data_IF_365554253241
#
_entry.id   IF_365554253241
#
_cell.length_a   1.000
_cell.length_b   1.000
_cell.length_c   1.000
_cell.angle_alpha   90.00
_cell.angle_beta   90.00
_cell.angle_gamma   90.00
#
_symmetry.space_group_name_H-M   'P 1'
#
loop_
_entity.id
_entity.type
_entity.pdbx_description
1 polymer ?
#
# COMPACT_ATOMS: atom_id res chain seq x y z
N UNK A 1 21.87 9.75 -10.11
CA UNK A 1 22.40 9.07 -8.23
C UNK A 1 20.60 10.31 -7.92
N UNK A 2 19.64 9.93 -8.07
CA UNK A 2 18.69 10.32 -7.15
C UNK A 2 18.22 8.96 -5.92
N UNK A 3 19.17 9.41 -4.96
CA UNK A 3 18.64 8.42 -3.86
C UNK A 3 16.45 8.68 -3.27
N UNK A 4 15.95 7.66 -3.63
CA UNK A 4 14.69 7.10 -3.50
C UNK A 4 14.10 7.75 -2.22
N UNK A 5 14.32 9.39 -1.69
CA UNK A 5 14.28 9.66 -0.66
C UNK A 5 12.75 9.83 -0.95
N UNK A 6 12.42 8.84 0.30
CA UNK A 6 10.89 9.24 1.05
C UNK A 6 9.95 10.56 0.92
N UNK A 7 8.88 10.60 0.13
CA UNK A 7 8.20 11.44 -0.13
C UNK A 7 7.93 12.56 1.21
N UNK A 8 8.42 13.67 0.67
CA UNK A 8 8.06 15.05 2.12
C UNK A 8 6.46 14.20 2.61
N UNK A 9 6.39 14.11 4.34
CA UNK A 9 4.47 13.93 4.59
C UNK A 9 4.32 14.95 4.73
N UNK A 10 5.25 16.40 4.77
CA UNK A 10 4.42 17.37 4.39
C UNK A 10 3.73 18.36 3.38
N UNK A 11 3.53 17.18 2.28
CA UNK A 11 2.69 17.51 1.37
C UNK A 11 1.37 16.93 1.16
N UNK A 12 1.17 15.88 2.43
CA UNK A 12 -0.05 15.19 2.78
C UNK A 12 -1.14 16.52 4.02
N UNK A 13 -1.94 17.07 3.26
CA UNK A 13 -2.98 17.36 3.68
C UNK A 13 -3.60 16.61 5.52
N UNK A 14 -3.55 17.42 6.72
CA UNK A 14 -4.24 17.27 8.27
C UNK A 14 -5.87 16.87 7.65
N UNK A 15 -5.96 15.72 8.43
CA UNK A 15 -7.40 15.07 8.39
C UNK A 15 -8.41 15.77 9.88
N UNK A 16 -8.92 16.35 9.62
CA UNK A 16 -10.12 16.72 10.89
C UNK A 16 -10.71 15.89 11.24
N UNK A 17 -10.90 15.76 12.62
CA UNK A 17 -11.09 14.37 13.06
C UNK A 17 -11.92 14.90 15.09
N UNK A 18 -13.01 14.67 15.16
CA UNK A 18 -13.34 14.79 16.33
C UNK A 18 -12.67 13.84 17.71
N UNK A 19 -11.67 13.82 18.81
CA UNK A 19 -10.72 12.87 19.33
C UNK A 19 -11.73 11.87 20.09
N UNK A 20 -12.74 12.32 20.50
CA UNK A 20 -13.91 11.71 21.47
C UNK A 20 -14.94 11.30 20.96
N UNK A 21 -15.00 11.28 19.56
CA UNK A 21 -16.30 10.62 19.22
C UNK A 21 -16.60 9.52 19.85
N UNK A 22 -17.83 8.92 20.04
CA UNK A 22 -18.06 7.86 20.68
C UNK A 22 -18.84 6.71 19.46
N UNK A 23 -18.26 5.32 19.64
CA UNK A 23 -19.24 4.70 18.40
C UNK A 23 -20.39 4.93 18.29
N UNK A 24 -20.82 4.49 17.57
CA UNK A 24 -22.48 4.44 17.19
C UNK A 24 -22.70 6.29 16.97
N UNK A 25 -22.30 7.23 16.83
CA UNK A 25 -22.78 8.72 16.97
C UNK A 25 -22.21 9.05 15.84
N UNK A 26 -22.46 10.18 15.23
CA UNK A 26 -22.87 10.60 13.95
C UNK A 26 -21.66 11.48 13.83
N UNK A 27 -20.74 11.40 15.07
CA UNK A 27 -18.90 12.11 15.17
C UNK A 27 -18.36 11.23 14.79
N UNK A 28 -18.63 10.03 15.21
CA UNK A 28 -17.91 9.18 14.56
C UNK A 28 -17.75 8.81 13.13
N UNK A 29 -19.34 8.68 12.65
CA UNK A 29 -19.18 8.96 10.72
C UNK A 29 -18.79 9.81 10.41
N UNK A 30 -18.32 11.16 10.77
CA UNK A 30 -17.79 11.96 10.36
C UNK A 30 -16.72 12.14 10.65
N UNK A 31 -15.88 11.34 11.02
CA UNK A 31 -14.35 11.07 11.10
C UNK A 31 -14.21 9.59 10.12
N UNK A 32 -15.03 9.02 10.04
CA UNK A 32 -14.92 8.11 9.07
C UNK A 32 -14.83 8.32 7.29
N UNK A 33 -15.97 9.29 7.36
CA UNK A 33 -15.90 10.45 6.03
C UNK A 33 -14.68 11.13 5.73
N UNK A 34 -14.51 11.73 6.73
CA UNK A 34 -13.38 12.55 6.74
C UNK A 34 -11.57 11.48 6.30
N UNK A 35 -11.60 10.46 6.89
CA UNK A 35 -10.73 9.91 6.65
C UNK A 35 -10.56 8.99 5.14
N UNK A 36 -11.58 8.56 4.76
CA UNK A 36 -12.79 8.43 3.21
C UNK A 36 -12.21 9.27 2.08
N UNK A 37 -12.59 10.72 2.54
CA UNK A 37 -12.31 11.80 1.73
C UNK A 37 -11.05 12.29 1.62
N UNK A 38 -9.97 12.33 2.70
CA UNK A 38 -8.15 12.46 2.67
C UNK A 38 -7.63 10.90 2.12
N UNK A 39 -8.01 9.94 2.08
CA UNK A 39 -7.42 8.58 1.36
C UNK A 39 -7.72 9.12 -0.14
N UNK A 40 -8.82 9.73 -0.39
CA UNK A 40 -8.93 9.81 -1.85
C UNK A 40 -8.22 11.31 -2.72
N UNK A 41 -8.31 11.92 -1.78
CA UNK A 41 -7.49 13.48 -2.36
C UNK A 41 -6.62 13.52 -2.30
N UNK A 42 -5.42 13.35 -1.06
CA UNK A 42 -4.19 13.03 -0.19
C UNK A 42 -3.62 12.08 -0.59
N UNK A 43 -4.08 10.72 -0.42
CA UNK A 43 -3.45 9.75 -0.92
C UNK A 43 -3.45 9.53 -2.36
N UNK A 44 -4.43 9.81 -3.17
CA UNK A 44 -4.92 9.42 -3.98
C UNK A 44 -5.83 8.15 -4.30
N UNK A 45 -6.32 7.65 -3.46
CA UNK A 45 -6.53 6.25 -3.42
C UNK A 45 -7.97 6.13 -4.46
N UNK A 46 -7.63 4.85 -5.09
CA UNK A 46 -8.61 4.97 -6.37
C UNK A 46 -10.38 4.31 -5.64
N UNK A 47 -11.23 4.81 -6.33
CA UNK A 47 -12.93 5.05 -5.65
C UNK A 47 -12.80 3.69 -5.73
N UNK A 48 -12.71 2.39 -6.42
CA UNK A 48 -13.13 1.20 -6.43
C UNK A 48 -12.25 0.23 -4.89
N UNK A 49 -11.07 1.12 -4.66
CA UNK A 49 -10.73 0.46 -2.94
C UNK A 49 -11.14 1.15 -1.82
N UNK A 50 -12.14 2.32 -1.98
CA UNK A 50 -12.48 3.21 -0.77
C UNK A 50 -13.84 2.63 -0.59
N UNK A 51 -13.94 2.14 0.61
CA UNK A 51 -15.23 1.83 1.19
C UNK A 51 -16.06 2.85 2.02
N UNK A 52 -17.52 2.88 2.26
CA UNK A 52 -18.40 3.37 2.57
C UNK A 52 -18.37 3.66 4.41
N UNK A 53 -18.81 4.77 5.02
CA UNK A 53 -18.92 4.77 6.23
C UNK A 53 -19.90 3.76 6.83
N UNK A 54 -21.04 3.36 6.24
CA UNK A 54 -21.87 2.22 6.65
C UNK A 54 -21.05 1.07 6.47
N UNK A 55 -19.81 0.97 5.67
CA UNK A 55 -18.97 -0.97 5.96
C UNK A 55 -18.47 -0.76 7.21
N UNK A 56 -17.54 -0.05 7.62
CA UNK A 56 -17.24 0.30 9.10
C UNK A 56 -18.41 0.35 10.01
N UNK A 57 -19.27 1.51 10.03
CA UNK A 57 -19.96 1.63 10.99
C UNK A 57 -20.97 0.36 11.57
N UNK A 58 -21.56 -0.20 10.62
CA UNK A 58 -22.64 -1.17 10.60
C UNK A 58 -22.16 -2.62 10.41
N UNK A 59 -20.38 -2.47 10.45
CA UNK A 59 -19.59 -4.16 10.29
C UNK A 59 -20.47 -4.65 8.89
N UNK A 60 -21.01 -3.91 8.00
CA UNK A 60 -21.83 -4.81 7.17
C UNK A 60 -19.97 -5.64 5.80
N UNK A 61 -19.01 -4.57 6.15
CA UNK A 61 -18.17 -4.78 4.57
C UNK A 61 -17.03 -4.99 4.79
N UNK A 62 -16.25 -5.35 6.08
CA UNK A 62 -14.79 -5.19 6.42
C UNK A 62 -13.98 -5.81 5.94
N UNK A 63 -14.22 -6.35 4.69
CA UNK A 63 -12.98 -6.78 3.28
C UNK A 63 -13.02 -5.21 2.83
N UNK A 64 -13.76 -4.58 2.59
CA UNK A 64 -13.52 -2.86 1.89
C UNK A 64 -12.44 -2.48 2.51
N UNK A 65 -13.15 -2.31 4.03
CA UNK A 65 -12.25 -1.59 4.82
C UNK A 65 -10.47 -2.32 5.24
N UNK A 66 -10.93 -3.33 4.77
CA UNK A 66 -9.36 -3.54 4.80
C UNK A 66 -8.41 -3.38 3.61
N UNK A 67 -9.18 -3.94 2.41
CA UNK A 67 -8.57 -3.33 0.69
C UNK A 67 -8.11 -1.59 1.15
N UNK A 68 -8.78 -1.12 1.40
CA UNK A 68 -8.84 0.61 1.73
C UNK A 68 -7.38 0.74 2.41
N UNK A 69 -7.52 0.16 4.07
CA UNK A 69 -6.14 0.07 4.86
C UNK A 69 -4.83 -0.55 4.16
N UNK A 70 -5.06 -1.57 3.30
CA UNK A 70 -3.59 -2.24 2.59
C UNK A 70 -3.29 -1.32 1.52
N UNK A 71 -4.25 -0.62 1.13
CA UNK A 71 -3.85 0.68 -0.09
C UNK A 71 -3.05 1.69 0.75
N UNK A 72 -3.87 2.42 1.74
CA UNK A 72 -3.36 3.31 2.23
C UNK A 72 -1.51 2.85 3.05
N UNK A 73 -1.84 1.79 3.42
CA UNK A 73 -0.29 1.75 4.34
C UNK A 73 0.82 1.17 2.84
N UNK A 74 0.23 0.87 1.32
CA UNK A 74 1.18 0.84 0.13
C UNK A 74 2.03 1.48 -0.05
N UNK A 75 0.84 2.99 0.03
CA UNK A 75 1.23 4.21 -0.18
C UNK A 75 2.04 4.91 0.73
N UNK A 76 1.52 4.73 2.59
CA UNK A 76 2.77 5.26 3.43
C UNK A 76 3.54 4.54 3.29
N UNK A 77 3.91 3.70 2.65
CA UNK A 77 5.31 3.29 2.25
C UNK A 77 6.55 4.33 1.76
N UNK A 78 5.81 5.08 0.78
CA UNK A 78 6.42 5.72 -0.22
C UNK A 78 7.10 6.99 0.98
N UNK A 79 6.66 7.21 2.23
CA UNK A 79 6.98 8.31 3.36
C UNK A 79 7.53 7.54 4.44
N UNK A 80 8.37 6.58 3.79
CA UNK A 80 9.26 5.56 4.67
C UNK A 80 8.51 4.77 6.31
N UNK A 81 7.30 4.34 6.15
CA UNK A 81 6.34 4.05 6.80
C UNK A 81 7.12 2.49 6.57
N UNK A 82 6.68 1.50 7.51
CA UNK A 82 6.97 -0.18 7.33
C UNK A 82 5.44 -0.48 6.55
N UNK A 83 6.03 -1.06 5.64
CA UNK A 83 4.78 -1.87 4.95
C UNK A 83 4.27 -3.06 5.69
N UNK A 84 3.01 -3.43 5.68
CA UNK A 84 2.11 -4.59 6.03
C UNK A 84 3.38 -6.04 5.48
N UNK A 85 3.44 -6.77 6.10
CA UNK A 85 4.00 -8.09 5.40
C UNK A 85 3.12 -8.87 4.49
N UNK A 86 1.63 -8.35 3.73
CA UNK A 86 1.04 -9.01 2.57
C UNK A 86 1.77 -7.62 1.64
N UNK A 87 2.03 -6.61 2.23
CA UNK A 87 2.27 -6.02 0.82
C UNK A 87 3.76 -6.18 0.47
N UNK A 88 4.71 -6.43 1.67
CA UNK A 88 6.33 -6.34 0.98
C UNK A 88 6.09 -8.12 0.50
N UNK A 89 5.36 -9.68 0.56
CA UNK A 89 5.27 -9.61 0.12
C UNK A 89 4.65 -10.16 -1.70
N UNK A 90 3.60 -9.02 -2.14
CA UNK A 90 2.98 -8.81 -3.09
C UNK A 90 4.52 -8.14 -3.70
N UNK A 91 5.19 -7.18 -3.26
CA UNK A 91 6.60 -6.60 -3.80
C UNK A 91 7.41 -7.64 -3.65
N UNK A 92 7.77 -8.76 -3.34
CA UNK A 92 9.19 -9.84 -3.63
C UNK A 92 8.36 -10.27 -5.11
N UNK A 93 7.30 -10.94 -4.88
CA UNK A 93 6.78 -11.80 -6.15
C UNK A 93 7.10 -10.96 -7.12
N UNK A 94 6.45 -9.33 -6.98
CA UNK A 94 6.57 -9.07 -8.84
C UNK A 94 7.87 -8.42 -9.38
N UNK A 95 8.87 -8.51 -8.16
CA UNK A 95 10.13 -8.26 -8.61
C UNK A 95 10.97 -9.70 -9.01
N UNK A 96 10.36 -10.98 -8.22
CA UNK A 96 10.72 -12.42 -8.93
C UNK A 96 10.31 -12.56 -10.09
N UNK A 97 9.05 -12.43 -10.45
CA UNK A 97 8.40 -12.47 -11.75
C UNK A 97 8.74 -11.28 -12.51
N UNK A 98 9.53 -9.98 -12.74
CA UNK A 98 9.96 -9.39 -13.58
C UNK A 98 11.57 -9.44 -13.77
N UNK A 99 12.26 -10.41 -12.54
CA UNK A 99 13.64 -10.82 -13.33
C UNK A 99 13.60 -11.80 -14.04
N UNK A 100 12.31 -12.63 -13.76
CA UNK A 100 12.31 -13.88 -14.70
C UNK A 100 12.01 -13.59 -16.26
N UNK A 101 11.00 -13.06 -16.43
CA UNK A 101 10.92 -11.93 -17.37
C UNK A 101 11.95 -11.45 -18.40
N UNK A 102 12.78 -10.82 -18.00
CA UNK A 102 14.05 -10.59 -18.39
C UNK A 102 15.11 -11.11 -18.88
N UNK A 103 15.08 -12.32 -17.74
CA UNK A 103 16.22 -13.51 -18.20
C UNK A 103 15.74 -13.96 -19.37
N UNK A 104 13.87 -14.39 -20.08
CA UNK A 104 13.30 -14.89 -21.09
C UNK A 104 13.45 -14.58 -22.29
N UNK A 105 13.48 -12.89 -22.26
CA UNK A 105 13.70 -12.20 -23.23
C UNK A 105 15.03 -11.75 -23.27
N UNK A 106 16.06 -11.61 -22.52
CA UNK A 106 17.33 -12.05 -23.08
C UNK A 106 17.82 -12.77 -23.92
N UNK A 107 17.15 -14.18 -23.78
CA UNK A 107 17.58 -15.14 -24.60
C UNK A 107 16.93 -15.23 -26.09
N UNK A 108 16.34 -14.05 -26.99
CA UNK A 108 15.88 -14.74 -28.09
C UNK A 108 16.35 -13.75 -29.04
N UNK A 109 17.27 -12.62 -28.79
CA UNK A 109 17.90 -11.47 -29.66
C UNK A 109 18.87 -11.17 -30.38
N UNK A 110 19.05 -11.72 -31.41
CA UNK A 110 20.28 -11.61 -32.40
C UNK A 110 19.98 -10.65 -32.86
N UNK A 111 21.19 -9.55 -32.84
CA UNK A 111 22.00 -8.54 -33.84
C UNK A 111 21.55 -7.28 -33.86
N UNK A 112 22.95 -6.46 -33.40
CA UNK A 112 22.74 -5.42 -33.66
C UNK A 112 21.73 -4.26 -34.32
N UNK A 113 22.06 -3.14 -32.87
CA UNK A 113 21.66 -1.95 -33.37
C UNK A 113 20.92 -0.94 -32.41
N UNK A 114 21.79 0.42 -31.80
CA UNK A 114 21.47 1.53 -30.77
C UNK A 114 20.93 1.13 -29.65
N UNK A 115 22.49 1.27 -29.23
CA UNK A 115 22.73 1.50 -27.51
C UNK A 115 21.58 3.11 -27.27
N UNK A 116 20.36 3.19 -27.38
CA UNK A 116 20.29 4.14 -26.56
C UNK A 116 19.52 4.07 -25.36
N UNK A 117 20.80 3.23 -24.31
CA UNK A 117 20.07 2.81 -22.75
C UNK A 117 19.18 3.99 -22.38
N UNK A 118 17.78 4.01 -21.92
CA UNK A 118 17.12 4.61 -21.30
C UNK A 118 17.69 3.86 -19.29
N UNK A 119 18.57 4.66 -19.18
CA UNK A 119 19.37 3.86 -18.11
C UNK A 119 18.67 4.66 -16.96
N UNK A 120 17.60 5.05 -16.69
CA UNK A 120 16.70 5.34 -15.63
C UNK A 120 16.42 3.87 -14.84
N UNK A 121 16.94 2.80 -14.89
CA UNK A 121 16.73 2.10 -13.99
C UNK A 121 17.39 0.89 -13.58
N UNK A 122 18.99 1.60 -13.79
CA UNK A 122 19.78 0.52 -13.57
C UNK A 122 20.59 0.51 -12.14
N UNK A 123 19.97 1.46 -11.56
CA UNK A 123 20.59 1.59 -9.73
C UNK A 123 19.62 0.65 -9.07
N UNK A 124 19.52 -0.63 -9.33
CA UNK A 124 19.27 -1.21 -8.27
C UNK A 124 20.27 -2.31 -7.53
N UNK A 125 20.91 -2.18 -8.25
CA UNK A 125 22.42 -2.65 -7.46
C UNK A 125 22.77 -2.45 -6.24
N UNK A 126 22.33 -0.96 -5.67
CA UNK A 126 22.58 -1.13 -4.13
C UNK A 126 21.63 -2.35 -3.27
N UNK A 127 22.85 -3.43 -3.09
CA UNK A 127 22.53 -4.26 -1.69
C UNK A 127 22.12 -3.43 -0.56
N UNK A 128 20.71 -2.93 -0.64
CA UNK A 128 20.04 -2.60 0.48
C UNK A 128 20.35 -3.88 1.39
N UNK A 129 20.80 -3.77 3.00
CA UNK A 129 20.54 -5.30 3.29
C UNK A 129 19.02 -5.08 3.38
N UNK A 130 18.21 -6.14 3.19
CA UNK A 130 16.88 -6.66 3.13
C UNK A 130 16.82 -6.50 4.62
N UNK A 131 16.08 -5.22 5.08
CA UNK A 131 15.78 -5.62 6.62
C UNK A 131 14.46 -6.51 6.74
N UNK A 132 15.31 -7.65 7.32
CA UNK A 132 13.70 -8.55 7.48
C UNK A 132 13.85 -8.06 9.13
N UNK A 133 12.95 -7.54 9.04
CA UNK A 133 12.08 -6.71 9.70
C UNK A 133 10.66 -7.72 9.87
N UNK A 134 10.72 -8.87 9.72
CA UNK A 134 9.20 -9.19 10.03
C UNK A 134 8.52 -8.64 11.19
N UNK A 135 7.23 -8.13 11.26
CA UNK A 135 6.64 -7.93 12.21
C UNK A 135 6.51 -8.87 13.30
N UNK A 136 6.63 -8.79 14.71
CA UNK A 136 6.50 -9.91 15.55
C UNK A 136 5.12 -10.27 15.07
N UNK A 137 4.91 -11.67 15.09
CA UNK A 137 3.55 -12.36 15.29
C UNK A 137 2.67 -11.24 15.82
N UNK A 138 1.54 -10.71 15.26
CA UNK A 138 0.78 -9.64 16.07
C UNK A 138 -0.40 -10.64 16.68
N UNK A 139 -0.36 -10.61 17.68
CA UNK A 139 -1.62 -11.44 17.99
C UNK A 139 -2.53 -11.31 17.56
N UNK A 140 -3.61 -11.98 16.45
CA UNK A 140 -4.75 -11.60 16.22
C UNK A 140 -5.96 -11.89 17.28
N UNK A 141 -6.18 -11.09 17.78
CA UNK A 141 -7.73 -11.09 18.39
C UNK A 141 -8.85 -11.29 18.34
N UNK A 142 -9.06 -10.98 16.59
CA UNK A 142 -10.21 -10.70 15.86
C UNK A 142 -10.08 -11.96 15.24
N UNK A 143 -11.55 -12.49 15.31
CA UNK A 143 -12.38 -14.16 15.08
C UNK A 143 -12.25 -13.80 13.20
N UNK A 144 -11.64 -14.03 12.48
CA UNK A 144 -11.52 -13.58 11.12
C UNK A 144 -11.97 -14.94 10.21
N UNK A 145 -13.00 -15.76 10.88
CA UNK A 145 -13.77 -16.67 10.84
C UNK A 145 -14.95 -16.70 9.57
N UNK A 146 -15.13 -15.13 9.29
CA UNK A 146 -15.93 -14.85 8.33
C UNK A 146 -15.42 -14.74 7.00
N UNK A 147 -14.55 -15.01 6.64
CA UNK A 147 -13.94 -14.30 5.42
C UNK A 147 -13.55 -15.44 4.36
N UNK A 148 -14.29 -16.65 4.76
CA UNK A 148 -14.20 -17.69 4.39
C UNK A 148 -15.55 -18.02 3.33
N UNK A 149 -16.93 -17.54 4.18
CA UNK A 149 -17.98 -17.81 3.77
C UNK A 149 -19.17 -17.03 2.60
N UNK A 150 -18.58 -16.73 1.41
CA UNK A 150 -18.95 -16.14 0.79
C UNK A 150 -18.39 -16.32 -1.19
#
# INVERSE_FOLDING_TARGET
MTSSLALPMSQLSDVAFLPNAKAGTFFARDNVSNFIGWCRNSLGIIECLLFETDDLIMRKNERHVILCLLEVARRGAKFGMLAPMLVQMERQIDREIAAENKAANGAHGNGAGNEESDDEYADMQQEEPCLIYGPQPQIVTNDLKSLDEM
#
